data_IF_133991888291
#
_entry.id   IF_133991888291
#
_cell.length_a   1.000
_cell.length_b   1.000
_cell.length_c   1.000
_cell.angle_alpha   90.00
_cell.angle_beta   90.00
_cell.angle_gamma   90.00
#
_symmetry.space_group_name_H-M   'P 1'
#
loop_
_entity.id
_entity.type
_entity.pdbx_description
1 polymer ?
#
# COMPACT_ATOMS: atom_id res chain seq x y z
N UNK A 1 -9.06 6.57 16.20
CA UNK A 1 -8.38 5.88 16.17
C UNK A 1 -7.45 6.25 14.82
N UNK A 2 -5.78 7.07 14.80
CA UNK A 2 -5.22 7.27 13.93
C UNK A 2 -5.21 6.61 13.30
N UNK A 3 -5.34 6.98 11.83
CA UNK A 3 -5.32 6.09 10.87
C UNK A 3 -4.26 6.58 10.07
N UNK A 4 -2.99 5.59 11.05
CA UNK A 4 -1.52 5.90 10.31
C UNK A 4 -1.93 5.13 9.26
N UNK A 5 -1.91 5.77 8.30
CA UNK A 5 -1.93 6.33 6.46
C UNK A 5 -0.61 5.25 5.98
N UNK A 6 -1.34 3.88 5.85
CA UNK A 6 -0.73 3.07 4.53
C UNK A 6 0.22 3.86 3.91
N UNK A 7 0.11 5.34 3.19
CA UNK A 7 0.90 5.98 2.86
C UNK A 7 2.20 6.48 3.65
N UNK A 8 2.47 6.50 4.85
CA UNK A 8 3.34 6.73 5.46
C UNK A 8 4.55 5.91 5.37
N UNK A 9 3.87 4.47 5.76
CA UNK A 9 4.76 3.61 5.55
C UNK A 9 5.18 3.12 4.00
N UNK A 10 4.62 2.94 3.06
CA UNK A 10 4.95 3.02 1.78
C UNK A 10 5.96 4.62 1.51
N UNK A 11 5.87 5.31 2.19
CA UNK A 11 6.36 6.91 1.59
C UNK A 11 7.75 6.68 1.78
N UNK A 12 8.13 5.66 3.63
CA UNK A 12 9.40 5.53 4.67
C UNK A 12 10.14 4.63 3.83
N UNK A 13 9.62 3.34 3.48
CA UNK A 13 10.04 2.61 2.50
C UNK A 13 10.45 2.53 1.00
N UNK A 14 9.76 3.81 0.36
CA UNK A 14 10.39 4.30 -0.75
C UNK A 14 11.73 5.16 -0.38
N UNK A 15 11.59 6.04 0.28
CA UNK A 15 13.02 7.03 1.07
C UNK A 15 14.10 5.90 1.16
N UNK A 16 13.56 4.97 1.90
CA UNK A 16 14.97 3.84 2.58
C UNK A 16 15.32 2.95 1.08
N UNK A 17 14.57 2.70 0.61
CA UNK A 17 14.86 2.08 -1.23
C UNK A 17 15.48 3.47 -1.86
N UNK A 18 15.20 4.79 -1.89
CA UNK A 18 15.96 5.58 -2.74
C UNK A 18 17.67 5.84 -2.24
N UNK A 19 17.31 5.11 -0.73
CA UNK A 19 18.76 5.98 0.05
C UNK A 19 19.97 4.61 -0.34
N UNK A 20 18.82 3.38 0.02
CA UNK A 20 20.33 2.18 -0.13
C UNK A 20 20.14 2.02 -1.86
N UNK A 21 19.51 2.73 -2.87
CA UNK A 21 19.99 2.35 -4.11
C UNK A 21 21.60 3.22 -4.77
N UNK A 22 21.57 4.43 -3.79
CA UNK A 22 22.77 5.46 -3.59
C UNK A 22 24.14 4.69 -3.54
N UNK A 23 23.62 3.46 -2.41
CA UNK A 23 24.99 3.22 -1.80
C UNK A 23 25.42 1.14 -2.15
N UNK A 24 24.18 0.91 -2.73
CA UNK A 24 24.21 -0.67 -3.42
C UNK A 24 23.48 -0.94 -4.78
N UNK A 25 24.32 -1.57 -5.52
CA UNK A 25 23.66 -2.35 -6.58
C UNK A 25 22.33 -2.58 -6.47
N UNK A 26 21.51 -2.25 -7.53
CA UNK A 26 19.59 -2.73 -7.42
C UNK A 26 20.19 -4.35 -7.76
N UNK A 27 21.03 -5.00 -8.00
CA UNK A 27 21.50 -6.57 -7.73
C UNK A 27 21.28 -6.89 -6.37
N UNK A 28 21.58 -5.83 -5.38
CA UNK A 28 21.98 -6.90 -3.89
C UNK A 28 20.91 -7.46 -3.81
N UNK A 29 20.75 -8.60 -2.60
CA UNK A 29 19.83 -8.83 -2.41
C UNK A 29 18.76 -8.51 -1.42
N UNK A 30 19.77 -7.58 -0.14
CA UNK A 30 18.84 -6.40 0.33
C UNK A 30 18.10 -5.72 -0.19
N UNK A 31 18.50 -4.69 -1.18
CA UNK A 31 17.64 -4.39 -2.51
C UNK A 31 16.89 -5.25 -2.96
N UNK A 32 16.79 -6.09 -3.41
CA UNK A 32 15.46 -7.15 -4.06
C UNK A 32 14.96 -7.03 -3.34
N UNK A 33 15.17 -7.93 -1.52
CA UNK A 33 14.28 -7.76 -0.60
C UNK A 33 13.40 -6.99 -0.63
N UNK A 34 13.95 -5.54 0.03
CA UNK A 34 13.34 -4.35 0.59
C UNK A 34 12.13 -3.85 -0.22
N UNK A 35 12.26 -4.11 -1.96
CA UNK A 35 11.50 -3.33 -2.82
C UNK A 35 10.30 -4.77 -2.94
N UNK A 36 10.83 -5.91 -2.97
CA UNK A 36 9.22 -6.59 -3.03
C UNK A 36 8.64 -6.95 -1.79
N UNK A 37 9.16 -6.31 -0.81
CA UNK A 37 8.56 -6.07 0.43
C UNK A 37 7.81 -4.36 0.69
N UNK A 38 8.39 -4.00 -0.06
CA UNK A 38 7.46 -2.65 -0.21
C UNK A 38 6.32 -3.07 -1.80
N UNK A 39 6.64 -3.55 -2.59
CA UNK A 39 5.14 -3.57 -3.59
C UNK A 39 4.23 -4.84 -2.67
N UNK A 40 4.82 -5.65 -1.35
CA UNK A 40 3.66 -6.08 -1.09
C UNK A 40 2.76 -5.30 -0.37
N UNK A 41 3.61 -4.50 0.51
CA UNK A 41 2.36 -2.94 1.22
C UNK A 41 2.02 -2.56 0.02
N UNK A 42 2.38 -1.89 -0.72
CA UNK A 42 1.44 -1.34 -2.02
C UNK A 42 0.25 -2.50 -2.15
N UNK A 43 0.43 -3.48 -2.98
CA UNK A 43 -0.72 -4.00 -2.81
C UNK A 43 -1.62 -4.70 -1.35
N UNK A 44 -1.43 -4.84 -0.76
CA UNK A 44 -2.23 -5.09 0.62
C UNK A 44 -3.35 -3.47 1.09
N UNK A 45 -2.24 -2.42 0.68
CA UNK A 45 -3.14 -1.25 1.01
C UNK A 45 -4.03 -0.67 -0.44
N UNK A 46 -3.41 -1.04 -1.95
CA UNK A 46 -4.71 -0.72 -2.87
C UNK A 46 -5.71 -1.52 -2.39
N UNK A 47 -5.82 -3.10 -1.73
CA UNK A 47 -6.16 -4.32 -1.54
C UNK A 47 -8.07 -3.79 -0.47
N UNK A 48 -6.65 -3.18 0.46
CA UNK A 48 -7.95 -2.30 1.57
C UNK A 48 -8.62 -1.38 1.03
N UNK A 49 -8.22 -0.57 0.05
CA UNK A 49 -8.97 0.53 -0.92
C UNK A 49 -10.16 0.20 -1.69
N UNK A 50 -9.87 -0.93 -2.19
CA UNK A 50 -10.35 -1.83 -2.77
C UNK A 50 -11.90 -1.95 -2.34
N UNK A 51 -11.34 -3.15 -1.39
CA UNK A 51 -12.49 -3.04 -0.74
C UNK A 51 -13.50 -2.57 0.43
N UNK A 52 -12.83 -1.53 0.29
CA UNK A 52 -13.66 -0.24 1.21
C UNK A 52 -14.44 0.62 0.19
N UNK A 53 -14.27 0.30 -0.94
CA UNK A 53 -15.24 0.80 -2.27
C UNK A 53 -15.83 0.16 -2.46
N UNK A 54 -15.65 -0.72 -2.58
CA UNK A 54 -16.64 -1.90 -2.89
C UNK A 54 -17.83 -1.82 -2.02
N UNK A 55 -17.17 -2.10 -0.72
CA UNK A 55 -18.42 -1.79 0.68
C UNK A 55 -19.44 -0.98 0.71
N UNK A 56 -18.71 0.21 0.34
CA UNK A 56 -19.41 1.14 0.47
C UNK A 56 -20.65 1.33 -1.30
N UNK A 57 -20.14 0.90 -2.17
CA UNK A 57 -20.97 0.57 -3.15
C UNK A 57 -21.73 -0.20 -2.97
N UNK A 58 -21.63 -0.93 -2.43
CA UNK A 58 -23.14 -2.30 -1.84
C UNK A 58 -23.79 -1.52 -1.38
N UNK A 59 -23.31 -1.31 0.00
CA UNK A 59 -23.96 -0.13 0.83
C UNK A 59 -24.87 0.69 0.22
N UNK A 60 -25.00 1.41 -0.99
CA UNK A 60 -24.89 2.57 -1.57
C UNK A 60 -26.60 2.05 -2.68
N UNK A 61 -25.92 0.59 -3.02
CA UNK A 61 -27.34 0.11 -3.97
C UNK A 61 -28.05 -0.26 -2.82
N UNK A 62 -27.74 -1.17 -1.93
CA UNK A 62 -28.34 -1.95 -1.18
C UNK A 62 -29.92 -0.40 -0.55
N UNK A 63 -29.30 1.01 0.38
CA UNK A 63 -30.14 2.03 0.14
C UNK A 63 -31.01 2.50 -0.74
N UNK A 64 -30.52 2.38 -1.95
CA UNK A 64 -31.00 2.67 -3.15
C UNK A 64 -32.48 1.70 -3.50
N UNK A 65 -31.99 0.95 -3.12
CA UNK A 65 -33.01 -0.60 -3.23
C UNK A 65 -34.65 -0.45 -1.96
N UNK A 66 -33.86 0.16 -1.24
CA UNK A 66 -34.81 -0.01 0.03
C UNK A 66 -35.99 1.58 0.56
N UNK A 67 -35.58 2.36 -0.58
CA UNK A 67 -35.99 3.86 -0.74
C UNK A 67 -36.65 3.57 -1.80
#
# INVERSE_FOLDING_TARGET
>A
MFKISYNNKITYRKLLLNFLLKYLSPTNPIIIYVSQNLDKLIVDSQKTIYENHIKNTLFRKAYKKAA
#
